data_IF_059498234626
#
_entry.id   IF_059498234626
#
_cell.length_a   1.000
_cell.length_b   1.000
_cell.length_c   1.000
_cell.angle_alpha   90.00
_cell.angle_beta   90.00
_cell.angle_gamma   90.00
#
_symmetry.space_group_name_H-M   'P 1'
#
loop_
_entity.id
_entity.type
_entity.pdbx_description
1 polymer ?
#
# COMPACT_ATOMS: atom_id res chain seq x y z
N UNK A 1 2.98 -13.96 15.94
CA UNK A 1 2.03 -13.57 15.19
C UNK A 1 2.08 -11.97 15.32
N UNK A 2 1.55 -10.95 14.27
CA UNK A 2 1.84 -9.76 14.42
C UNK A 2 0.53 -8.92 14.49
N UNK A 3 -0.72 -9.62 14.35
CA UNK A 3 -2.05 -8.83 15.19
C UNK A 3 -2.53 -7.80 14.25
N UNK A 4 -1.60 -8.21 13.09
CA UNK A 4 -2.91 -7.16 11.52
C UNK A 4 -3.86 -7.87 11.21
N UNK A 5 -5.18 -7.15 11.37
CA UNK A 5 -6.20 -7.13 10.96
C UNK A 5 -6.91 -7.33 9.72
N UNK A 6 -7.44 -8.08 9.08
CA UNK A 6 -7.89 -8.34 7.48
C UNK A 6 -8.58 -7.31 7.31
N UNK A 7 -8.94 -7.33 5.87
CA UNK A 7 -9.12 -6.67 4.52
C UNK A 7 -10.42 -5.38 5.31
N UNK A 8 -11.39 -6.31 5.64
CA UNK A 8 -12.56 -5.78 6.24
C UNK A 8 -12.71 -4.92 7.76
N UNK A 9 -11.82 -5.31 8.49
CA UNK A 9 -11.56 -4.57 9.26
C UNK A 9 -10.83 -3.39 9.19
N UNK A 10 -10.03 -3.38 8.44
CA UNK A 10 -9.05 -2.27 7.39
C UNK A 10 -10.21 -1.44 6.65
N UNK A 11 -11.51 -1.78 6.21
CA UNK A 11 -12.19 -0.75 5.56
C UNK A 11 -12.79 -0.16 6.33
N UNK A 12 -13.10 -1.44 7.28
CA UNK A 12 -14.43 -0.27 8.50
C UNK A 12 -13.61 0.16 9.18
N UNK A 13 -12.51 0.56 9.16
CA UNK A 13 -11.47 1.16 10.22
C UNK A 13 -11.99 3.09 9.24
N UNK A 14 -11.31 2.72 8.14
CA UNK A 14 -10.93 3.81 7.03
C UNK A 14 -12.31 4.28 6.88
N UNK A 15 -13.71 3.66 6.69
CA UNK A 15 -14.93 4.20 6.51
C UNK A 15 -15.15 5.12 7.99
N UNK A 16 -14.75 4.80 8.79
CA UNK A 16 -15.18 5.33 10.53
C UNK A 16 -14.44 6.71 9.72
N UNK A 17 -13.08 6.31 9.92
CA UNK A 17 -12.59 7.80 9.92
C UNK A 17 -12.91 8.91 8.71
N UNK A 18 -12.79 7.83 7.54
CA UNK A 18 -13.71 8.89 6.71
C UNK A 18 -14.41 9.95 6.93
N UNK A 19 -15.73 8.94 7.64
CA UNK A 19 -17.04 9.93 7.88
C UNK A 19 -16.28 11.24 9.13
N UNK A 20 -15.59 10.61 9.85
CA UNK A 20 -15.14 11.52 11.02
C UNK A 20 -14.76 12.99 10.03
N UNK A 21 -13.82 12.93 9.31
CA UNK A 21 -13.06 13.96 8.48
C UNK A 21 -13.88 14.84 7.28
N UNK A 22 -14.91 14.19 6.70
CA UNK A 22 -15.73 14.35 6.50
C UNK A 22 -17.17 15.82 6.91
N UNK A 23 -17.48 14.67 7.92
CA UNK A 23 -18.46 15.17 8.83
C UNK A 23 -18.48 15.89 10.23
N UNK A 24 -17.00 15.60 10.56
CA UNK A 24 -16.80 16.18 11.92
C UNK A 24 -17.13 17.42 12.32
N UNK A 25 -17.57 18.06 13.76
CA UNK A 25 -18.15 19.48 13.45
C UNK A 25 -16.44 20.08 13.91
N UNK A 26 -15.45 19.52 13.76
CA UNK A 26 -14.18 20.20 13.88
C UNK A 26 -14.12 20.70 15.76
N UNK A 27 -14.81 19.72 16.56
CA UNK A 27 -14.33 19.95 17.71
C UNK A 27 -13.04 19.49 18.64
N UNK A 28 -12.36 19.58 18.89
CA UNK A 28 -10.67 18.91 19.33
C UNK A 28 -11.24 17.44 20.04
N UNK A 29 -11.83 17.78 21.27
CA UNK A 29 -12.06 16.37 22.14
C UNK A 29 -12.84 15.44 21.27
N UNK A 30 -13.71 15.69 20.46
CA UNK A 30 -14.76 14.82 19.93
C UNK A 30 -13.71 14.10 18.68
N UNK A 31 -13.02 14.98 17.94
CA UNK A 31 -12.25 14.75 16.70
C UNK A 31 -10.88 13.54 16.99
N UNK A 32 -10.16 14.12 18.24
CA UNK A 32 -9.21 12.81 18.79
C UNK A 32 -9.73 11.77 19.28
N UNK A 33 -11.02 11.81 20.21
CA UNK A 33 -12.08 10.14 20.17
C UNK A 33 -12.41 9.76 19.34
N UNK A 34 -13.16 10.74 18.11
CA UNK A 34 -13.45 9.57 16.74
C UNK A 34 -12.03 9.00 16.10
N UNK A 35 -10.92 9.60 16.49
CA UNK A 35 -9.91 8.84 15.47
C UNK A 35 -9.08 7.83 16.18
N UNK A 36 -9.39 7.87 17.77
CA UNK A 36 -8.84 6.58 18.40
C UNK A 36 -9.96 5.64 18.29
N UNK A 37 -11.71 5.84 18.19
CA UNK A 37 -12.77 4.99 17.49
C UNK A 37 -12.52 4.30 16.19
N UNK A 38 -11.84 5.01 15.39
CA UNK A 38 -11.39 4.94 13.84
C UNK A 38 -10.66 3.46 14.05
N UNK A 39 -9.36 3.19 14.80
CA UNK A 39 -8.94 2.15 14.97
C UNK A 39 -7.33 2.38 13.89
N UNK A 40 -7.29 3.42 13.02
CA UNK A 40 -6.50 3.68 11.53
C UNK A 40 -5.14 3.44 12.18
N UNK A 41 -4.85 4.38 13.39
CA UNK A 41 -3.37 4.63 13.58
C UNK A 41 -3.52 3.47 14.50
N UNK A 42 -3.93 2.70 15.16
CA UNK A 42 -3.58 1.11 15.62
C UNK A 42 -3.32 0.37 14.79
N UNK A 43 -4.19 0.50 13.45
CA UNK A 43 -3.53 -0.48 12.52
C UNK A 43 -1.98 -0.32 11.93
N UNK A 44 -1.80 1.19 11.71
CA UNK A 44 -0.39 1.55 11.14
C UNK A 44 0.38 1.12 12.24
N UNK A 45 -0.02 1.60 13.41
CA UNK A 45 0.94 1.01 14.11
C UNK A 45 1.84 -0.47 14.38
N UNK A 46 0.62 -1.02 14.50
CA UNK A 46 0.71 -2.49 14.23
C UNK A 46 1.36 -3.14 13.32
N UNK A 47 1.26 -2.14 11.96
CA UNK A 47 1.86 -2.63 10.69
C UNK A 47 3.53 -2.38 10.49
N UNK A 48 3.81 -1.37 11.17
CA UNK A 48 5.23 -1.10 11.64
C UNK A 48 5.46 -1.93 12.53
N UNK A 49 5.12 -2.25 13.59
CA UNK A 49 5.95 -2.62 14.81
C UNK A 49 6.32 -3.82 14.08
N UNK A 50 5.01 -4.68 13.36
CA UNK A 50 5.38 -5.96 12.57
C UNK A 50 6.64 -5.38 11.82
N UNK A 51 6.57 -5.04 11.02
CA UNK A 51 7.78 -4.45 10.18
C UNK A 51 9.12 -4.50 10.87
N UNK A 52 9.01 -3.85 11.78
CA UNK A 52 10.64 -3.69 12.81
C UNK A 52 11.11 -5.20 13.27
N UNK A 53 10.21 -5.81 14.42
CA UNK A 53 10.32 -6.81 14.23
C UNK A 53 10.86 -8.00 13.17
N UNK A 54 10.35 -7.71 12.13
CA UNK A 54 11.07 -8.57 11.11
C UNK A 54 12.19 -8.01 10.76
N UNK A 55 12.70 -6.51 10.43
CA UNK A 55 13.56 -6.05 10.30
C UNK A 55 15.16 -6.38 11.40
N UNK A 56 14.47 -6.10 12.83
CA UNK A 56 15.14 -6.91 13.79
C UNK A 56 15.81 -8.43 13.82
N UNK A 57 14.81 -8.87 13.35
CA UNK A 57 15.02 -10.64 13.39
C UNK A 57 16.27 -10.70 12.10
N UNK A 58 15.77 -10.02 11.30
CA UNK A 58 16.87 -10.02 10.10
C UNK A 58 18.80 -9.54 10.25
N UNK A 59 18.92 -8.41 10.90
CA UNK A 59 19.65 -7.01 11.10
C UNK A 59 20.22 -7.54 12.08
N UNK A 60 19.37 -8.04 13.49
CA UNK A 60 20.02 -7.61 15.01
C UNK A 60 20.42 -9.50 15.30
N UNK A 61 19.37 -10.38 14.46
CA UNK A 61 19.40 -11.68 15.21
C UNK A 61 19.93 -12.24 13.74
N UNK A 62 20.27 -12.01 13.01
CA UNK A 62 21.16 -12.49 12.01
C UNK A 62 20.33 -14.07 11.12
N UNK A 63 19.22 -13.93 11.49
CA UNK A 63 18.42 -15.11 11.13
C UNK A 63 16.82 -14.69 9.22
N UNK A 64 17.30 -15.74 8.79
CA UNK A 64 16.36 -15.87 8.16
C UNK A 64 14.77 -15.75 8.47
N UNK A 65 13.73 -15.49 7.80
CA UNK A 65 12.62 -15.25 8.59
C UNK A 65 11.50 -15.75 6.84
N UNK A 66 10.47 -16.21 7.28
CA UNK A 66 9.41 -16.52 6.61
C UNK A 66 7.98 -15.86 6.84
N UNK A 67 7.51 -14.46 5.97
CA UNK A 67 6.34 -14.01 5.88
C UNK A 67 5.33 -14.45 5.27
N UNK A 68 4.04 -15.00 6.27
CA UNK A 68 2.74 -15.04 5.42
C UNK A 68 1.53 -14.39 6.35
N UNK A 69 0.51 -14.52 5.29
CA UNK A 69 -0.75 -14.39 5.90
C UNK A 69 -1.77 -15.45 5.32
N UNK A 70 -2.77 -15.05 5.65
CA UNK A 70 -3.84 -16.23 4.59
C UNK A 70 -3.62 -16.45 3.32
N UNK A 71 -3.81 -15.72 2.51
CA UNK A 71 -3.68 -15.72 0.95
C UNK A 71 -2.20 -15.22 0.42
N UNK A 72 -1.29 -14.41 1.83
CA UNK A 72 0.14 -14.06 1.09
C UNK A 72 0.01 -12.12 0.31
N UNK A 73 -0.84 -11.73 0.02
CA UNK A 73 -0.81 -10.85 -0.94
C UNK A 73 -1.42 -9.44 0.14
N UNK A 74 -1.85 -9.65 0.26
CA UNK A 74 -2.00 -7.94 1.65
C UNK A 74 -1.05 -7.72 2.87
N UNK A 75 -1.53 -8.40 3.50
CA UNK A 75 -0.52 -8.12 5.07
C UNK A 75 1.33 -8.19 4.74
N UNK A 76 0.88 -9.40 4.44
CA UNK A 76 2.25 -10.15 3.46
C UNK A 76 3.38 -9.08 2.70
N UNK A 77 2.75 -8.36 1.89
CA UNK A 77 3.07 -7.18 0.98
C UNK A 77 2.87 -6.39 1.82
N UNK A 78 2.18 -5.70 2.80
CA UNK A 78 2.76 -4.67 3.35
C UNK A 78 4.17 -4.73 4.48
N UNK A 79 4.00 -5.84 5.24
CA UNK A 79 5.22 -6.56 5.71
C UNK A 79 6.37 -6.59 5.38
N UNK A 80 6.32 -7.03 4.26
CA UNK A 80 7.88 -7.36 3.49
C UNK A 80 8.40 -5.84 2.71
N UNK A 81 7.34 -5.02 2.25
CA UNK A 81 7.70 -4.15 1.65
C UNK A 81 8.31 -2.76 2.47
N UNK A 82 7.74 -2.91 3.96
CA UNK A 82 8.06 -1.46 5.09
C UNK A 82 9.10 -2.66 5.40
N UNK A 83 9.53 -3.68 5.81
CA UNK A 83 10.92 -3.99 6.55
C UNK A 83 11.69 -3.48 5.21
N UNK A 84 11.56 -4.22 4.19
CA UNK A 84 12.78 -3.63 3.00
C UNK A 84 13.10 -2.12 2.57
N UNK A 85 11.82 -1.19 3.41
CA UNK A 85 12.03 -0.04 3.10
C UNK A 85 13.04 0.43 4.88
N UNK A 86 13.14 0.10 5.75
CA UNK A 86 14.09 0.25 7.18
C UNK A 86 15.17 -0.43 7.07
N UNK A 87 15.45 -1.58 6.48
CA UNK A 87 16.76 -2.47 5.94
C UNK A 87 18.01 -1.94 5.24
N UNK A 88 16.94 -1.24 3.73
CA UNK A 88 18.09 -0.54 2.49
C UNK A 88 17.08 0.55 1.71
N UNK A 89 18.39 1.32 2.74
CA UNK A 89 18.46 2.35 1.79
C UNK A 89 18.24 2.58 0.20
N UNK A 90 18.74 2.10 -0.35
CA UNK A 90 17.55 1.69 -2.36
C UNK A 90 16.47 2.43 -1.86
N UNK A 91 15.70 1.42 -1.16
CA UNK A 91 14.23 1.42 -1.07
C UNK A 91 13.85 2.97 -0.87
N UNK A 92 14.42 4.14 -0.25
CA UNK A 92 14.42 5.50 0.24
C UNK A 92 14.83 6.42 -1.02
N UNK A 93 15.03 6.21 -2.03
CA UNK A 93 15.23 7.06 -3.06
C UNK A 93 13.61 6.90 -3.67
N UNK A 94 13.59 7.81 -4.54
CA UNK A 94 12.31 7.69 -5.59
C UNK A 94 12.38 6.85 -6.58
N UNK A 95 13.25 6.31 -6.85
CA UNK A 95 13.21 5.18 -7.51
C UNK A 95 13.33 3.49 -7.13
N UNK A 96 13.92 3.47 -5.96
CA UNK A 96 13.67 2.45 -4.81
C UNK A 96 12.63 2.04 -4.58
N UNK A 97 11.79 3.73 -4.49
CA UNK A 97 10.47 3.15 -3.38
C UNK A 97 9.51 3.07 -4.88
N UNK A 98 9.27 3.56 -6.21
CA UNK A 98 8.61 3.32 -7.39
C UNK A 98 8.96 1.83 -7.66
N UNK A 99 10.33 0.89 -7.50
CA UNK A 99 10.62 -0.20 -7.34
C UNK A 99 10.03 -1.33 -6.47
N UNK A 100 10.12 -0.65 -5.04
CA UNK A 100 9.21 -1.51 -4.13
C UNK A 100 8.07 -1.89 -4.45
N UNK A 101 7.16 -0.88 -4.74
CA UNK A 101 5.84 -0.72 -5.27
C UNK A 101 5.81 -2.01 -6.43
N UNK A 102 6.51 -1.43 -7.22
CA UNK A 102 6.44 -2.48 -8.79
C UNK A 102 6.83 -3.93 -8.12
N UNK A 103 7.71 -4.17 -7.53
CA UNK A 103 7.97 -5.37 -7.32
C UNK A 103 7.08 -6.12 -6.14
N UNK A 104 6.59 -5.41 -4.73
CA UNK A 104 5.80 -5.95 -3.98
C UNK A 104 4.33 -6.18 -3.89
N UNK A 105 4.34 -4.69 -4.78
CA UNK A 105 2.32 -4.47 -4.65
C UNK A 105 2.07 -5.15 -6.16
N UNK A 106 3.13 -4.89 -7.01
CA UNK A 106 2.23 -5.51 -8.38
C UNK A 106 2.69 -6.63 -8.76
N UNK A 107 3.99 -6.73 -9.09
CA UNK A 107 4.65 -8.20 -9.35
C UNK A 107 4.14 -9.32 -8.47
N UNK A 108 4.25 -9.20 -7.45
CA UNK A 108 3.28 -10.87 -6.76
C UNK A 108 2.44 -10.40 -6.27
N UNK A 109 1.59 -9.56 -7.29
CA UNK A 109 0.19 -10.16 -6.81
C UNK A 109 -0.91 -9.60 -6.02
N UNK A 110 -0.73 -8.39 -5.59
CA UNK A 110 -1.43 -7.78 -4.93
C UNK A 110 -2.82 -7.30 -5.66
N UNK A 111 -3.96 -7.79 -5.06
CA UNK A 111 -5.19 -8.06 -6.07
C UNK A 111 -5.62 -6.20 -6.18
N UNK A 112 -5.07 -5.43 -6.94
CA UNK A 112 -5.07 -4.13 -6.74
C UNK A 112 -6.21 -3.62 -7.26
N UNK A 113 -6.78 -4.27 -8.51
CA UNK A 113 -8.00 -3.68 -8.92
C UNK A 113 -9.10 -3.99 -8.20
N UNK A 114 -9.19 -5.31 -7.62
CA UNK A 114 -10.13 -5.19 -6.27
C UNK A 114 -10.54 -4.57 -5.38
N UNK A 115 -9.06 -4.37 -4.84
CA UNK A 115 -8.63 -3.50 -3.23
C UNK A 115 -9.09 -1.87 -4.06
N UNK A 116 -8.50 -0.95 -5.20
CA UNK A 116 -8.85 0.05 -5.45
C UNK A 116 -10.28 -0.31 -6.09
N UNK A 117 -11.15 -0.79 -6.35
CA UNK A 117 -12.64 -0.95 -6.70
C UNK A 117 -12.88 -0.17 -7.94
N UNK A 118 -11.78 -0.87 -8.96
CA UNK A 118 -11.08 -0.89 -10.38
C UNK A 118 -11.84 -2.21 -11.43
N UNK A 119 -12.31 -2.89 -10.25
CA UNK A 119 -12.92 -3.91 -11.01
C UNK A 119 -14.00 -4.10 -11.72
N UNK A 120 -14.93 -3.44 -11.54
CA UNK A 120 -16.20 -2.90 -11.95
C UNK A 120 -17.09 -3.65 -10.68
N UNK A 121 -16.91 -4.20 -10.05
CA UNK A 121 -17.93 -4.33 -8.39
C UNK A 121 -18.25 -2.86 -8.26
N UNK A 122 -19.44 -3.20 -7.58
CA UNK A 122 -19.88 -2.10 -6.40
C UNK A 122 -19.25 -1.57 -5.64
N UNK A 123 -18.90 -0.24 -5.88
CA UNK A 123 -18.61 1.06 -4.72
C UNK A 123 -18.23 0.43 -3.85
N UNK A 124 -16.72 0.64 -3.23
CA UNK A 124 -16.77 -0.29 -2.05
C UNK A 124 -17.16 -1.54 -1.18
N UNK A 125 -17.25 -2.13 -2.69
CA UNK A 125 -17.98 -3.83 -2.13
C UNK A 125 -16.82 -4.51 -1.62
N UNK A 126 -17.14 -5.80 -1.49
CA UNK A 126 -16.55 -6.99 -0.51
C UNK A 126 -15.52 -6.85 -0.23
N UNK A 127 -14.52 -7.20 -1.78
CA UNK A 127 -13.13 -7.03 -1.63
C UNK A 127 -12.40 -5.41 -1.77
N UNK A 128 -12.78 -4.67 -1.61
CA UNK A 128 -12.41 -3.44 -1.37
C UNK A 128 -11.91 -3.01 -0.10
N UNK A 129 -10.46 -2.73 0.27
CA UNK A 129 -9.85 -2.26 0.98
C UNK A 129 -8.45 -1.17 0.94
N UNK A 130 -8.22 -0.31 1.61
CA UNK A 130 -7.13 0.75 1.85
C UNK A 130 -5.70 -0.02 2.01
N UNK A 131 -5.63 -1.10 1.78
CA UNK A 131 -4.36 -1.52 1.61
C UNK A 131 -3.07 -0.96 1.22
N UNK A 132 -3.15 -0.60 -0.15
CA UNK A 132 -2.10 0.29 -0.46
C UNK A 132 -2.07 1.45 0.09
N UNK A 133 -2.69 2.44 0.99
CA UNK A 133 -2.89 3.50 1.32
C UNK A 133 -2.65 3.14 3.03
N UNK A 134 -2.50 2.34 3.26
CA UNK A 134 -1.82 1.92 4.57
C UNK A 134 -0.61 2.08 4.22
N UNK A 135 0.17 1.22 2.97
CA UNK A 135 1.56 1.08 3.03
C UNK A 135 1.85 2.65 3.07
N UNK A 136 1.14 3.02 1.93
CA UNK A 136 1.71 4.64 1.67
C UNK A 136 1.30 5.65 3.05
N UNK A 137 0.76 5.55 4.41
CA UNK A 137 0.68 6.27 5.30
C UNK A 137 1.47 5.67 6.24
N UNK A 138 1.95 4.15 6.52
CA UNK A 138 3.26 4.02 7.34
C UNK A 138 4.52 4.29 6.83
N UNK A 139 4.86 4.36 5.23
CA UNK A 139 5.94 5.42 4.83
C UNK A 139 5.83 6.50 5.10
N UNK A 140 4.48 7.24 5.29
CA UNK A 140 4.42 9.05 5.71
C UNK A 140 5.14 8.92 7.40
N UNK A 141 4.87 7.62 8.15
CA UNK A 141 5.41 7.96 9.54
C UNK A 141 6.80 8.08 9.68
N UNK A 142 7.50 7.37 8.70
CA UNK A 142 8.43 6.81 8.72
C UNK A 142 9.17 8.32 8.00
N UNK A 143 8.67 8.91 7.25
CA UNK A 143 9.36 10.11 6.48
C UNK A 143 9.23 11.33 7.76
N UNK A 144 8.07 10.90 8.39
CA UNK A 144 7.77 12.18 9.45
C UNK A 144 9.27 11.88 10.81
N UNK A 145 9.67 10.61 11.09
CA UNK A 145 10.39 10.20 12.02
C UNK A 145 11.63 10.57 11.38
N UNK A 146 12.08 10.11 10.78
CA UNK A 146 13.32 10.26 9.80
C UNK A 146 13.01 10.95 8.46
N UNK A 147 13.39 12.57 8.54
CA UNK A 147 13.14 13.34 7.39
C UNK A 147 14.15 13.22 6.45
N UNK A 148 15.23 13.26 7.01
CA UNK A 148 16.72 13.21 5.69
C UNK A 148 17.07 11.65 5.20
N UNK A 149 16.14 10.62 5.63
CA UNK A 149 16.84 9.02 5.47
C UNK A 149 16.24 8.49 4.19
N UNK A 150 14.91 9.69 3.51
CA UNK A 150 14.28 9.58 2.32
C UNK A 150 14.90 10.73 1.59
N UNK A 151 14.98 10.49 0.17
CA UNK A 151 15.21 11.02 -1.33
C UNK A 151 13.55 12.06 -1.59
N UNK A 152 12.62 11.67 -0.87
CA UNK A 152 11.30 11.77 -1.11
C UNK A 152 10.37 12.30 -0.25
N UNK A 153 9.40 13.53 -0.28
CA UNK A 153 8.52 13.79 0.46
C UNK A 153 7.39 12.78 0.57
N UNK A 154 6.18 13.47 1.30
CA UNK A 154 4.72 13.02 1.51
C UNK A 154 4.27 13.16 -0.05
N UNK A 155 4.66 14.17 -0.55
CA UNK A 155 4.15 14.81 -2.42
C UNK A 155 4.14 13.18 -3.39
N UNK A 156 5.48 12.39 -3.17
CA UNK A 156 5.59 11.51 -3.79
C UNK A 156 4.62 10.17 -3.57
N UNK A 157 4.29 10.62 -2.22
CA UNK A 157 2.88 9.18 -1.73
C UNK A 157 1.55 10.08 -2.22
N UNK A 158 1.55 11.05 -2.12
CA UNK A 158 -0.31 11.63 -2.25
C UNK A 158 0.30 11.25 -3.94
N UNK A 159 0.99 11.83 -4.88
CA UNK A 159 1.12 11.36 -6.47
C UNK A 159 0.95 9.83 -6.86
N UNK A 160 1.62 8.93 -6.17
CA UNK A 160 1.10 7.58 -5.89
C UNK A 160 -0.19 6.89 -5.88
N UNK A 161 -1.16 7.88 -4.64
CA UNK A 161 -1.94 7.35 -4.03
C UNK A 161 -3.33 8.16 -5.09
N UNK A 162 -3.30 9.24 -5.52
CA UNK A 162 -4.01 9.93 -6.81
C UNK A 162 -4.06 8.92 -7.89
N UNK A 163 -2.78 8.65 -8.64
CA UNK A 163 -2.60 8.13 -9.57
C UNK A 163 -3.03 6.35 -9.61
N UNK A 164 -2.98 5.57 -8.38
CA UNK A 164 -3.66 4.88 -8.30
C UNK A 164 -5.12 4.43 -8.18
N UNK A 165 -5.55 5.35 -7.44
CA UNK A 165 -6.91 5.94 -7.21
C UNK A 165 -7.82 6.30 -8.58
N UNK A 166 -7.15 7.08 -9.32
CA UNK A 166 -7.80 7.60 -10.35
C UNK A 166 -7.85 6.68 -11.73
N UNK A 167 -8.30 5.38 -11.82
CA UNK A 167 -7.90 4.41 -12.09
C UNK A 167 -7.27 4.58 -13.93
N UNK A 168 -6.59 5.88 -14.19
CA UNK A 168 -6.07 6.10 -15.59
C UNK A 168 -4.60 5.39 -15.64
N UNK A 169 -3.79 5.29 -14.25
CA UNK A 169 -2.75 4.53 -14.50
C UNK A 169 -3.06 2.99 -14.69
N UNK A 170 -2.30 2.60 -16.29
CA UNK A 170 -2.68 1.19 -16.03
C UNK A 170 -2.14 0.07 -15.12
N UNK A 171 -1.12 0.50 -14.58
CA UNK A 171 -0.28 -0.31 -13.86
C UNK A 171 -1.44 -0.82 -12.70
N UNK A 172 -2.36 -0.32 -12.07
CA UNK A 172 -3.31 -0.36 -10.84
C UNK A 172 -4.56 -1.33 -11.26
N UNK A 173 -4.97 -1.53 -12.18
CA UNK A 173 -6.12 -1.94 -12.57
C UNK A 173 -5.86 -3.35 -13.09
N UNK A 174 -5.08 -4.22 -12.71
CA UNK A 174 -5.12 -5.80 -13.08
C UNK A 174 -4.85 -6.27 -12.06
N UNK A 175 -5.17 -7.61 -11.29
CA UNK A 175 -4.67 -8.23 -9.86
C UNK A 175 -3.09 -8.94 -10.23
N UNK A 176 -3.08 -8.92 -11.27
CA UNK A 176 -1.60 -10.23 -11.26
C UNK A 176 -1.13 -9.80 -12.36
N UNK A 177 0.72 -10.06 -12.56
CA UNK A 177 1.25 -9.76 -13.43
C UNK A 177 0.84 -10.76 -15.01
N UNK A 178 0.44 -11.57 -14.56
CA UNK A 178 -0.26 -12.43 -15.57
C UNK A 178 -1.22 -12.11 -16.46
N UNK A 179 -2.39 -11.22 -15.95
CA UNK A 179 -2.97 -10.14 -16.33
C UNK A 179 -2.55 -8.97 -17.03
N UNK A 180 -1.50 -8.17 -16.23
CA UNK A 180 -0.80 -7.35 -16.87
C UNK A 180 -0.55 -7.29 -18.29
N UNK A 181 0.46 -8.35 -18.31
CA UNK A 181 1.46 -9.05 -19.80
C UNK A 181 -0.01 -9.44 -20.70
N UNK A 182 -0.93 -9.99 -20.64
CA UNK A 182 -2.02 -10.65 -21.67
C UNK A 182 -2.88 -8.95 -21.67
N UNK A 183 -3.14 -8.12 -20.64
CA UNK A 183 -3.61 -6.56 -21.04
C UNK A 183 -2.78 -5.77 -22.10
N UNK A 184 -1.60 -5.90 -22.17
CA UNK A 184 -0.07 -4.91 -22.95
C UNK A 184 -0.62 -6.17 -24.29
N UNK A 185 -0.34 -7.50 -24.31
CA UNK A 185 -0.34 -7.35 -25.51
C UNK A 185 -1.01 -6.73 -26.55
N UNK A 186 -0.05 -6.54 -27.95
CA UNK A 186 -0.84 -5.73 -29.16
C UNK A 186 -1.98 -6.85 -29.44
N UNK A 187 -3.39 -6.11 -29.93
CA UNK A 187 -4.67 -6.47 -29.99
C UNK A 187 -3.96 -6.31 -31.72
N UNK A 188 -3.77 -8.20 -32.44
CA UNK A 188 -3.55 -8.28 -33.40
C UNK A 188 -4.59 -7.81 -34.53
N UNK A 189 -4.40 -6.63 -34.64
CA UNK A 189 -5.12 -5.40 -35.58
C UNK A 189 -4.09 -4.22 -35.73
N UNK A 190 -2.95 -4.67 -37.15
CA UNK A 190 -2.28 -3.76 -37.73
C UNK A 190 -2.25 -2.29 -37.22
N UNK A 191 -1.33 -2.11 -36.32
CA UNK A 191 -0.80 -0.90 -35.92
C UNK A 191 0.93 -1.06 -35.02
N UNK A 192 1.17 0.27 -35.53
CA UNK A 192 2.85 0.45 -34.82
C UNK A 192 2.27 0.18 -33.40
N UNK A 193 3.45 -0.77 -33.11
CA UNK A 193 4.20 -0.99 -31.52
C UNK A 193 4.74 0.39 -30.73
N UNK A 194 3.51 0.43 -30.00
CA UNK A 194 3.64 1.07 -28.81
C UNK A 194 4.92 1.10 -27.78
N UNK A 195 5.96 1.75 -27.79
CA UNK A 195 6.97 1.54 -26.45
C UNK A 195 6.44 1.50 -25.40
N UNK A 196 7.45 0.50 -24.42
CA UNK A 196 6.65 0.56 -22.85
C UNK A 196 6.27 1.52 -22.28
N UNK A 197 5.06 1.41 -21.22
CA UNK A 197 4.75 2.59 -20.58
C UNK A 197 5.93 2.71 -19.57
N UNK A 198 6.18 3.52 -19.38
CA UNK A 198 7.07 3.89 -17.81
C UNK A 198 6.65 3.31 -16.96
N UNK A 199 7.27 2.28 -16.15
CA UNK A 199 7.07 2.10 -14.76
C UNK A 199 7.00 3.74 -13.74
N UNK A 200 6.70 3.42 -13.21
CA UNK A 200 6.14 5.21 -12.10
C UNK A 200 7.10 5.77 -12.39
#
# INVERSE_FOLDING_TARGET
HLEIVNIHEVRKSYLKLHELLTNGNGHEPDFLRGLDDSGWLQHIASLLKGSLCAAYTLHEHRRSLLVHCSDGWDRTAQVVSLTQLLLDPYFRTITGYCTLIDKDILAFGHKTSQRLGLDGSEPLGHEWSPILLQVLDATHQLIRQHPSAFEFTTDLLLYIATHAYSGVVRNFREDSEKERMASTAPRTSGGTAASPAPCL
#
